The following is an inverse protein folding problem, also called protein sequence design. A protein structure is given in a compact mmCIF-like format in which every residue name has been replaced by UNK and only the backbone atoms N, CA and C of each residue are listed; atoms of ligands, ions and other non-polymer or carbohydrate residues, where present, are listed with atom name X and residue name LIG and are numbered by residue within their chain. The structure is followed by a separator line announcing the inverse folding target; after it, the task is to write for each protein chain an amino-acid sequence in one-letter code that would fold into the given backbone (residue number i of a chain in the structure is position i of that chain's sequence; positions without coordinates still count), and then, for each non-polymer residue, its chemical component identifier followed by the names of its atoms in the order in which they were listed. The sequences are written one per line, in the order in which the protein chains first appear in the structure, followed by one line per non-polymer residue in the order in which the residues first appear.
data_IF_060105572696
#
_entry.id   IF_060105572696
#
_cell.length_a   1.000
_cell.length_b   1.000
_cell.length_c   1.000
_cell.angle_alpha   90.00
_cell.angle_beta   90.00
_cell.angle_gamma   90.00
#
_symmetry.space_group_name_H-M   'P 1'
#
loop_
_entity.id
_entity.type
_entity.pdbx_description
1 polymer ?
#
# COMPACT_ATOMS: atom_id res chain seq x y z
N UNK A 1 37.97 56.63 -9.35
CA UNK A 1 37.56 58.10 -8.99
C UNK A 1 36.57 58.44 -9.46
N UNK A 2 35.43 58.95 -8.91
CA UNK A 2 34.12 59.41 -8.85
C UNK A 2 33.11 59.47 -10.15
N UNK A 3 32.66 58.72 -10.72
CA UNK A 3 32.06 58.85 -12.30
C UNK A 3 30.61 59.60 -11.45
N UNK A 4 30.55 61.12 -11.96
CA UNK A 4 29.47 62.08 -11.89
C UNK A 4 28.12 61.70 -12.14
N UNK A 5 26.81 61.53 -11.46
CA UNK A 5 25.35 61.82 -11.78
C UNK A 5 24.89 62.61 -12.44
N UNK A 6 24.19 62.14 -13.75
CA UNK A 6 23.52 62.65 -14.64
C UNK A 6 21.85 62.64 -14.79
N UNK A 7 21.70 64.04 -14.54
CA UNK A 7 20.48 64.35 -14.60
C UNK A 7 19.93 64.90 -15.71
N UNK A 8 18.70 63.64 -16.08
CA UNK A 8 17.85 64.43 -17.45
C UNK A 8 16.35 64.99 -16.91
N UNK A 9 15.75 65.35 -16.58
CA UNK A 9 14.45 65.72 -16.41
C UNK A 9 13.67 66.16 -18.27
N UNK A 10 12.33 65.07 -17.85
CA UNK A 10 11.10 65.42 -19.17
C UNK A 10 10.01 64.66 -18.47
N UNK A 11 8.82 65.31 -18.10
CA UNK A 11 7.71 65.16 -17.78
C UNK A 11 6.84 64.51 -17.27
N UNK A 12 6.03 65.10 -16.24
CA UNK A 12 4.55 64.34 -15.58
C UNK A 12 3.62 64.14 -16.73
N UNK A 13 3.11 62.85 -16.51
CA UNK A 13 1.76 62.20 -17.44
C UNK A 13 0.91 61.37 -16.23
N UNK A 14 -0.27 62.01 -15.78
CA UNK A 14 -0.84 61.55 -14.48
C UNK A 14 -1.55 60.13 -15.38
N UNK A 15 -1.44 58.84 -14.63
CA UNK A 15 -2.33 57.94 -14.69
C UNK A 15 -3.64 57.88 -13.47
N UNK A 16 -4.65 58.19 -13.89
CA UNK A 16 -5.55 57.80 -12.74
C UNK A 16 -5.51 56.47 -12.32
N UNK A 17 -6.04 56.54 -10.84
CA UNK A 17 -6.68 54.75 -10.45
C UNK A 17 -8.01 55.34 -10.29
N UNK A 18 -8.38 54.07 -10.72
CA UNK A 18 -9.75 53.72 -10.89
C UNK A 18 -10.61 52.82 -10.17
N UNK A 19 -10.71 52.56 -8.48
CA UNK A 19 -11.30 51.32 -7.96
C UNK A 19 -13.02 51.75 -7.76
N UNK A 20 -12.94 50.25 -8.47
CA UNK A 20 -14.65 49.78 -8.16
C UNK A 20 -15.12 48.15 -8.22
N UNK A 21 -15.35 47.79 -7.53
CA UNK A 21 -15.69 46.92 -6.91
C UNK A 21 -16.96 46.58 -8.08
N UNK A 22 -16.98 45.06 -8.84
CA UNK A 22 -18.60 44.62 -9.47
C UNK A 22 -18.63 43.34 -9.19
N UNK A 23 -20.15 43.11 -9.09
CA UNK A 23 -20.71 41.81 -8.73
C UNK A 23 -21.76 41.38 -10.33
N UNK A 24 -21.80 40.51 -10.06
CA UNK A 24 -23.01 39.60 -11.14
C UNK A 24 -22.30 39.19 -12.43
N UNK A 25 -22.42 38.41 -13.28
CA UNK A 25 -23.75 37.32 -13.28
C UNK A 25 -23.71 36.13 -13.59
N UNK A 26 -24.55 35.52 -13.46
CA UNK A 26 -24.95 33.75 -13.56
C UNK A 26 -25.55 33.97 -15.20
N UNK A 27 -25.07 33.15 -15.83
CA UNK A 27 -25.98 32.66 -17.02
C UNK A 27 -26.27 31.22 -17.09
N UNK A 28 -27.19 30.62 -17.37
CA UNK A 28 -27.45 29.14 -17.30
C UNK A 28 -26.85 28.21 -18.13
N UNK A 29 -27.30 27.06 -17.56
CA UNK A 29 -27.25 25.80 -18.77
C UNK A 29 -25.69 25.35 -19.73
N UNK A 30 -24.96 24.92 -19.93
CA UNK A 30 -24.68 23.71 -20.38
C UNK A 30 -24.65 22.73 -19.78
N UNK A 31 -25.42 21.92 -19.75
CA UNK A 31 -25.42 20.37 -19.07
C UNK A 31 -24.66 19.56 -19.82
N UNK A 32 -23.32 19.30 -19.15
CA UNK A 32 -21.69 18.86 -18.90
C UNK A 32 -22.59 17.46 -19.18
N UNK A 33 -22.34 16.60 -20.34
CA UNK A 33 -22.59 15.67 -21.09
C UNK A 33 -21.75 14.64 -19.99
N UNK A 34 -22.57 14.26 -19.17
CA UNK A 34 -21.63 12.90 -18.40
C UNK A 34 -20.66 12.11 -18.89
N UNK A 35 -19.30 12.96 -18.79
CA UNK A 35 -18.43 11.88 -19.32
C UNK A 35 -18.53 10.34 -18.50
N UNK A 36 -18.54 9.39 -19.73
CA UNK A 36 -18.54 8.55 -19.15
C UNK A 36 -17.23 7.96 -18.27
N UNK A 37 -17.22 7.99 -17.23
CA UNK A 37 -16.62 8.06 -16.52
C UNK A 37 -15.80 6.81 -16.69
N UNK A 38 -15.33 5.69 -17.34
CA UNK A 38 -14.81 4.29 -17.11
C UNK A 38 -13.85 4.06 -16.41
N UNK A 39 -14.41 3.63 -14.98
CA UNK A 39 -13.47 3.45 -14.04
C UNK A 39 -12.36 2.40 -14.26
N UNK A 40 -11.54 3.61 -14.83
CA UNK A 40 -10.16 2.68 -14.97
C UNK A 40 -9.59 2.24 -12.97
N UNK A 41 -10.47 1.07 -12.93
CA UNK A 41 -8.93 0.64 -11.34
C UNK A 41 -8.20 -0.27 -11.63
N UNK A 42 -7.10 0.12 -10.87
CA UNK A 42 -5.85 -0.38 -10.68
C UNK A 42 -6.26 -2.14 -9.84
N UNK A 43 -7.35 -1.96 -8.91
CA UNK A 43 -8.14 -2.79 -8.26
C UNK A 43 -8.79 -3.77 -8.55
N UNK A 44 -8.48 -4.80 -8.62
CA UNK A 44 -9.70 -6.20 -8.97
C UNK A 44 -9.69 -7.38 -7.83
N UNK A 45 -10.92 -7.85 -7.60
CA UNK A 45 -11.37 -9.03 -6.93
C UNK A 45 -12.40 -10.34 -7.42
N UNK A 46 -12.08 -11.17 -7.10
CA UNK A 46 -13.13 -12.31 -7.07
C UNK A 46 -13.42 -12.95 -5.81
N UNK A 47 -14.50 -13.38 -5.71
CA UNK A 47 -15.36 -13.47 -4.75
C UNK A 47 -16.44 -14.63 -4.73
N UNK A 48 -16.08 -15.72 -3.99
CA UNK A 48 -17.03 -16.74 -4.23
C UNK A 48 -17.54 -16.97 -2.42
N UNK A 49 -18.84 -18.41 -2.28
CA UNK A 49 -18.42 -18.38 -0.62
C UNK A 49 -17.20 -18.58 0.17
N UNK A 50 -16.15 -18.93 -0.29
CA UNK A 50 -15.17 -19.26 0.42
C UNK A 50 -13.90 -18.77 0.00
N UNK A 51 -13.97 -17.78 -1.44
CA UNK A 51 -12.56 -18.43 -1.53
C UNK A 51 -12.46 -16.35 -2.30
N UNK A 52 -11.43 -16.05 -2.27
CA UNK A 52 -11.13 -14.77 -3.02
C UNK A 52 -10.02 -14.43 -3.47
N UNK A 53 -9.83 -13.70 -4.40
CA UNK A 53 -8.47 -13.17 -5.49
C UNK A 53 -8.44 -11.70 -5.21
N UNK A 54 -7.52 -11.13 -4.62
CA UNK A 54 -7.28 -9.65 -4.89
C UNK A 54 -6.13 -9.72 -5.79
N UNK A 55 -6.28 -8.74 -6.68
CA UNK A 55 -4.86 -8.52 -7.59
C UNK A 55 -5.04 -6.85 -7.78
N UNK A 56 -4.02 -6.02 -7.91
CA UNK A 56 -3.73 -4.85 -7.80
C UNK A 56 -2.52 -4.70 -9.43
N UNK A 57 -2.77 -4.02 -10.15
CA UNK A 57 -1.88 -3.77 -11.26
C UNK A 57 -1.58 -2.11 -11.37
N UNK A 58 -0.43 -1.83 -11.23
CA UNK A 58 0.16 -0.30 -12.03
C UNK A 58 1.15 -1.06 -13.07
N UNK A 59 1.02 -0.08 -14.04
CA UNK A 59 2.23 -0.02 -15.21
C UNK A 59 3.01 1.11 -14.92
N UNK A 60 4.18 0.31 -14.80
CA UNK A 60 5.89 1.04 -15.26
C UNK A 60 6.68 0.63 -16.42
N UNK A 61 6.67 1.75 -17.86
CA UNK A 61 7.36 1.54 -18.62
C UNK A 61 6.90 0.13 -19.44
N UNK A 62 6.64 -0.22 -20.03
CA UNK A 62 6.34 -1.61 -20.29
C UNK A 62 5.85 -2.99 -19.59
N UNK A 63 6.36 -2.45 -18.55
CA UNK A 63 5.48 -3.51 -17.81
C UNK A 63 4.56 -3.47 -16.81
N UNK A 64 3.77 -4.40 -16.36
CA UNK A 64 2.91 -4.30 -15.18
C UNK A 64 3.26 -5.04 -13.85
N UNK A 65 3.22 -3.82 -12.50
CA UNK A 65 3.61 -4.45 -11.87
C UNK A 65 2.66 -4.00 -10.22
N UNK A 66 2.52 -5.16 -9.49
CA UNK A 66 1.51 -5.00 -8.14
C UNK A 66 1.58 -5.73 -6.96
N UNK A 67 0.05 -6.16 -6.78
CA UNK A 67 -0.01 -7.14 -5.55
C UNK A 67 -0.67 -7.93 -5.91
N UNK A 68 -0.83 -9.69 -5.16
CA UNK A 68 -1.61 -10.45 -6.02
C UNK A 68 -1.61 -10.81 -4.22
N UNK A 69 -2.94 -11.15 -4.02
CA UNK A 69 -3.80 -12.35 -2.74
C UNK A 69 -4.64 -13.75 -3.33
N UNK A 70 -3.99 -15.02 -3.05
CA UNK A 70 -5.09 -15.74 -3.06
C UNK A 70 -5.13 -16.37 -1.43
N UNK A 71 -6.78 -16.27 -1.58
CA UNK A 71 -7.33 -16.31 -0.18
C UNK A 71 -8.41 -17.37 -0.39
N UNK A 72 -7.95 -18.48 -0.64
CA UNK A 72 -8.75 -19.86 -0.69
C UNK A 72 -8.83 -20.52 0.56
N UNK A 73 -10.04 -21.13 1.23
CA UNK A 73 -10.54 -21.21 2.24
C UNK A 73 -9.86 -22.64 3.07
N UNK A 74 -9.46 -23.65 1.76
CA UNK A 74 -8.59 -24.75 1.98
C UNK A 74 -7.25 -24.74 1.81
N UNK A 75 -6.29 -23.84 2.09
CA UNK A 75 -5.05 -22.96 1.66
C UNK A 75 -4.58 -21.90 2.85
N UNK A 76 -3.27 -21.97 3.18
CA UNK A 76 -2.79 -21.05 3.49
C UNK A 76 -2.95 -19.70 2.40
N UNK A 77 -3.27 -18.12 3.48
CA UNK A 77 -2.64 -16.90 2.66
C UNK A 77 -2.03 -16.76 1.84
N UNK A 78 -2.14 -16.65 0.38
CA UNK A 78 -0.71 -16.49 -0.52
C UNK A 78 -0.82 -14.75 -0.56
N UNK A 79 0.14 -14.56 -0.44
CA UNK A 79 0.40 -12.75 -0.52
C UNK A 79 1.68 -12.21 -1.25
N UNK A 80 1.94 -11.73 -1.93
CA UNK A 80 2.87 -11.38 -2.97
C UNK A 80 3.24 -10.40 -4.18
N UNK A 81 4.28 -9.93 -4.63
CA UNK A 81 4.17 -9.10 -5.48
C UNK A 81 4.30 -9.48 -6.80
N UNK A 82 3.38 -9.37 -7.84
CA UNK A 82 3.36 -9.07 -9.38
C UNK A 82 3.85 -8.39 -10.55
N UNK A 83 4.81 -8.94 -10.92
CA UNK A 83 5.55 -8.32 -12.22
C UNK A 83 5.68 -9.39 -13.68
N UNK A 84 5.07 -8.37 -14.84
CA UNK A 84 4.82 -9.24 -15.85
C UNK A 84 4.71 -7.97 -16.80
N UNK A 85 4.70 -8.83 -18.45
CA UNK A 85 4.05 -7.99 -19.52
C UNK A 85 3.00 -8.62 -19.98
N UNK A 86 2.43 -7.63 -20.85
CA UNK A 86 0.82 -8.11 -21.99
C UNK A 86 2.08 -8.08 -23.28
N UNK A 87 1.49 -9.43 -23.46
CA UNK A 87 1.33 -10.12 -24.81
C UNK A 87 0.04 -10.34 -25.32
N UNK A 88 -0.32 -8.84 -26.26
CA UNK A 88 -1.46 -8.72 -26.70
C UNK A 88 -2.60 -8.31 -25.82
N UNK A 89 -3.71 -9.41 -25.80
CA UNK A 89 -4.63 -9.00 -24.55
C UNK A 89 -4.46 -10.10 -23.03
N UNK A 90 -3.21 -10.79 -22.80
CA UNK A 90 -2.96 -11.42 -22.14
C UNK A 90 -1.68 -11.02 -21.01
N UNK A 91 -1.80 -10.79 -19.82
CA UNK A 91 -0.29 -10.80 -18.42
C UNK A 91 0.29 -11.77 -18.95
N UNK A 92 1.54 -11.78 -19.10
CA UNK A 92 2.13 -12.96 -18.46
C UNK A 92 3.44 -12.05 -17.38
N UNK A 93 2.77 -12.99 -15.89
CA UNK A 93 3.33 -12.28 -15.25
C UNK A 93 4.23 -13.31 -14.13
N UNK A 94 5.61 -13.14 -12.97
CA UNK A 94 6.30 -13.68 -12.08
C UNK A 94 5.52 -13.43 -10.87
N UNK A 95 4.41 -14.49 -10.13
CA UNK A 95 3.79 -14.11 -8.91
C UNK A 95 5.27 -14.33 -7.69
N UNK A 96 6.08 -13.55 -7.51
CA UNK A 96 6.69 -13.83 -5.89
C UNK A 96 5.54 -14.17 -4.81
N UNK A 97 6.24 -14.81 -3.48
CA UNK A 97 5.42 -14.87 -3.06
C UNK A 97 6.45 -16.17 -1.82
N UNK A 98 5.92 -15.98 0.01
CA UNK A 98 6.96 -16.40 0.67
C UNK A 98 5.91 -17.75 1.04
N UNK A 99 6.17 -18.95 1.29
CA UNK A 99 5.96 -20.22 1.31
C UNK A 99 6.83 -20.95 2.39
N UNK A 100 6.77 -21.30 3.67
CA UNK A 100 7.03 -21.69 4.41
C UNK A 100 8.14 -20.93 4.93
N UNK A 101 8.49 -20.07 4.61
CA UNK A 101 10.05 -18.80 4.73
C UNK A 101 10.81 -19.30 4.01
N UNK A 102 10.09 -19.91 2.92
CA UNK A 102 10.86 -19.40 1.25
C UNK A 102 10.65 -19.03 0.04
N UNK A 103 10.85 -17.90 -0.47
CA UNK A 103 10.64 -17.24 -1.20
C UNK A 103 10.15 -18.05 -2.45
N UNK A 104 9.07 -18.21 -3.34
CA UNK A 104 8.16 -19.21 -4.35
C UNK A 104 8.26 -18.58 -5.65
N UNK A 105 8.12 -18.54 -6.60
CA UNK A 105 8.04 -18.00 -7.88
C UNK A 105 7.10 -18.78 -8.59
N UNK A 106 5.60 -18.42 -9.44
CA UNK A 106 4.93 -18.86 -10.11
C UNK A 106 4.79 -17.94 -10.67
N UNK A 107 4.66 -18.78 -12.50
CA UNK A 107 3.75 -17.59 -13.48
C UNK A 107 2.90 -17.59 -12.99
N UNK A 108 2.10 -16.57 -13.46
CA UNK A 108 0.95 -16.51 -13.68
C UNK A 108 0.31 -16.20 -15.18
N UNK A 109 -0.86 -16.03 -15.67
CA UNK A 109 -1.46 -15.63 -16.80
C UNK A 109 -2.46 -14.73 -16.63
N UNK A 110 -3.03 -13.47 -17.15
CA UNK A 110 -4.43 -12.77 -16.83
C UNK A 110 -4.53 -12.49 -18.47
N UNK A 111 -5.69 -12.86 -18.44
CA UNK A 111 -6.38 -12.54 -20.12
C UNK A 111 -7.67 -11.28 -19.23
N UNK A 112 -6.80 -10.42 -20.11
CA UNK A 112 -8.05 -8.99 -19.92
C UNK A 112 -9.02 -8.76 -20.62
N UNK A 113 -10.53 -8.73 -20.15
CA UNK A 113 -12.16 -9.10 -21.04
C UNK A 113 -12.08 -7.17 -20.04
N UNK A 114 -12.53 -6.17 -21.47
CA UNK A 114 -12.57 -5.11 -21.15
C UNK A 114 -12.05 -4.46 -19.56
N UNK A 115 -12.52 -4.08 -19.02
CA UNK A 115 -12.23 -3.70 -17.39
C UNK A 115 -11.59 -4.95 -16.04
N UNK A 116 -11.88 -6.05 -17.00
CA UNK A 116 -11.87 -7.42 -16.22
C UNK A 116 -10.26 -8.75 -16.28
N UNK A 117 -10.42 -9.08 -15.77
CA UNK A 117 -8.84 -9.83 -16.07
C UNK A 117 -9.65 -11.16 -15.63
N UNK A 118 -9.05 -12.37 -16.75
CA UNK A 118 -9.72 -14.20 -16.42
C UNK A 118 -8.32 -14.47 -15.94
N UNK A 119 -7.95 -15.41 -14.88
CA UNK A 119 -7.23 -16.23 -14.60
C UNK A 119 -7.08 -17.15 -15.61
N UNK A 120 -5.56 -17.40 -16.37
CA UNK A 120 -5.08 -18.36 -17.04
C UNK A 120 -5.18 -19.68 -16.20
N UNK A 121 -5.00 -21.10 -16.56
CA UNK A 121 -4.44 -22.30 -16.22
C UNK A 121 -4.03 -22.95 -17.23
N UNK A 122 -3.06 -23.32 -16.92
CA UNK A 122 -2.21 -25.37 -17.39
C UNK A 122 -1.40 -25.70 -17.07
N UNK A 123 -1.03 -26.59 -17.31
CA UNK A 123 0.36 -27.65 -17.22
C UNK A 123 1.69 -26.76 -17.27
N UNK A 124 2.32 -26.91 -15.78
CA UNK A 124 3.63 -26.52 -15.25
C UNK A 124 4.31 -26.77 -15.00
N UNK A 125 5.87 -26.62 -15.17
CA UNK A 125 7.01 -27.51 -14.48
C UNK A 125 7.84 -26.63 -14.03
N UNK A 126 8.28 -27.44 -12.98
CA UNK A 126 9.26 -26.55 -11.73
C UNK A 126 10.41 -26.96 -11.81
N UNK A 127 11.38 -25.69 -11.84
CA UNK A 127 12.45 -25.55 -12.05
C UNK A 127 13.23 -25.07 -10.78
N UNK A 128 13.93 -25.35 -9.80
CA UNK A 128 13.78 -25.03 -8.64
C UNK A 128 12.72 -24.27 -8.09
N UNK A 129 12.98 -23.30 -7.20
CA UNK A 129 11.48 -22.34 -6.74
C UNK A 129 10.92 -21.68 -7.61
N UNK A 130 10.74 -21.94 -8.91
CA UNK A 130 10.19 -21.12 -10.13
C UNK A 130 9.41 -22.51 -10.77
N UNK A 131 7.48 -22.27 -10.96
CA UNK A 131 7.26 -22.97 -11.61
C UNK A 131 6.71 -21.94 -12.76
N UNK A 132 6.91 -22.28 -14.21
CA UNK A 132 6.33 -22.10 -15.44
C UNK A 132 5.56 -22.90 -16.24
N UNK A 133 4.44 -21.99 -17.35
CA UNK A 133 3.71 -22.73 -17.76
C UNK A 133 4.51 -23.84 -18.93
N UNK A 134 4.58 -25.22 -19.20
CA UNK A 134 4.82 -25.55 -20.23
C UNK A 134 4.34 -25.68 -21.64
N UNK A 135 3.18 -24.81 -21.84
CA UNK A 135 2.77 -24.52 -23.07
C UNK A 135 1.49 -22.67 -22.64
N UNK A 136 2.34 -21.78 -22.65
CA UNK A 136 1.46 -20.59 -23.07
C UNK A 136 0.46 -20.57 -24.13
N UNK A 137 0.72 -21.29 -25.25
CA UNK A 137 -0.55 -21.16 -26.35
C UNK A 137 -1.76 -22.00 -25.67
N UNK A 138 -1.83 -22.78 -25.06
CA UNK A 138 -2.95 -24.21 -24.59
C UNK A 138 -3.32 -23.68 -23.31
N UNK A 139 -3.41 -22.78 -22.66
CA UNK A 139 -3.58 -21.86 -21.68
C UNK A 139 -5.30 -21.91 -21.90
N UNK A 140 -5.84 -22.36 -20.53
CA UNK A 140 -7.74 -22.61 -20.29
C UNK A 140 -7.77 -21.12 -19.53
N UNK A 141 -8.99 -20.40 -20.01
CA UNK A 141 -9.65 -18.83 -19.46
C UNK A 141 -10.95 -19.08 -19.36
N UNK A 142 -11.97 -20.06 -19.52
CA UNK A 142 -12.97 -20.58 -19.90
C UNK A 142 -13.86 -20.30 -18.66
N UNK A 143 -13.51 -20.86 -17.22
CA UNK A 143 -13.79 -21.14 -16.19
C UNK A 143 -13.09 -20.61 -15.03
N UNK A 144 -12.60 -20.10 -15.12
CA UNK A 144 -11.38 -19.27 -13.95
C UNK A 144 -12.03 -17.98 -13.24
N UNK A 145 -11.29 -17.90 -11.99
CA UNK A 145 -11.07 -16.67 -11.72
C UNK A 145 -11.33 -15.18 -12.15
N UNK A 146 -12.64 -15.11 -12.27
CA UNK A 146 -13.03 -13.96 -13.05
C UNK A 146 -12.89 -12.33 -12.12
N UNK A 147 -12.01 -11.58 -12.14
CA UNK A 147 -11.71 -10.47 -11.21
C UNK A 147 -12.12 -9.14 -12.16
N UNK A 148 -13.32 -8.71 -11.24
CA UNK A 148 -13.84 -7.60 -11.38
C UNK A 148 -12.94 -6.41 -10.97
N UNK A 149 -12.92 -4.77 -11.45
CA UNK A 149 -12.84 -4.13 -11.36
C UNK A 149 -13.45 -3.25 -9.67
N UNK A 150 -12.57 -3.17 -8.62
CA UNK A 150 -12.94 -3.05 -7.24
C UNK A 150 -12.31 -1.42 -6.66
N UNK A 151 -12.77 -0.64 -6.52
CA UNK A 151 -11.72 0.78 -5.66
C UNK A 151 -11.24 0.47 -4.87
N UNK A 152 -9.75 0.52 -4.86
CA UNK A 152 -8.30 0.50 -4.16
C UNK A 152 -8.98 0.82 -2.66
N UNK A 153 -9.16 -0.12 -1.68
CA UNK A 153 -8.73 0.53 -0.32
C UNK A 153 -7.62 0.76 -0.01
N UNK A 154 -7.53 2.23 0.10
CA UNK A 154 -6.18 3.21 0.86
C UNK A 154 -6.35 3.60 2.34
N UNK A 155 -5.61 3.92 2.57
CA UNK A 155 -5.23 5.27 3.39
C UNK A 155 -4.64 6.56 3.28
N UNK A 156 -5.02 7.11 4.42
CA UNK A 156 -4.49 8.88 3.75
C UNK A 156 -3.21 9.63 3.01
N UNK A 157 -2.47 8.21 2.75
CA UNK A 157 -1.04 8.07 2.38
C UNK A 157 -1.12 7.19 1.05
N UNK A 158 -2.69 6.65 0.29
CA UNK A 158 -2.40 5.90 -0.75
C UNK A 158 -2.13 4.64 -0.54
N UNK A 159 -1.68 4.14 0.50
CA UNK A 159 -0.85 3.19 1.11
C UNK A 159 -2.29 2.10 1.30
N UNK A 160 -2.76 0.59 0.37
CA UNK A 160 -3.05 -0.45 -0.06
C UNK A 160 -3.59 -1.26 1.04
N UNK A 161 -3.98 -0.83 2.32
CA UNK A 161 -4.84 -1.18 2.94
C UNK A 161 -5.28 -2.75 2.69
N UNK A 162 -6.32 -2.74 1.72
CA UNK A 162 -6.70 -4.00 1.51
C UNK A 162 -5.41 -5.25 0.82
N UNK A 163 -4.25 -4.81 0.72
CA UNK A 163 -3.13 -5.78 0.26
C UNK A 163 -2.00 -5.65 1.94
N UNK A 164 -2.54 -5.18 2.63
CA UNK A 164 -1.94 -5.37 4.09
C UNK A 164 -1.10 -4.51 4.08
N UNK A 165 -0.60 -3.47 3.11
CA UNK A 165 0.40 -1.88 3.34
C UNK A 165 -0.51 -1.08 4.07
N UNK A 166 0.74 -0.09 4.91
CA UNK A 166 0.21 0.68 5.78
C UNK A 166 1.53 2.10 5.71
N UNK A 167 0.86 3.52 5.75
CA UNK A 167 2.02 4.46 6.16
C UNK A 167 3.18 4.25 6.99
N UNK A 168 4.21 3.84 7.11
CA UNK A 168 5.28 4.14 8.41
C UNK A 168 5.45 5.59 8.11
N UNK A 169 5.53 6.58 9.42
CA UNK A 169 6.08 7.91 9.56
C UNK A 169 7.43 8.06 9.46
N UNK A 170 7.85 6.42 10.16
CA UNK A 170 9.56 6.91 10.22
C UNK A 170 10.50 6.37 8.63
N UNK A 171 9.91 5.08 7.77
CA UNK A 171 9.89 4.93 6.71
C UNK A 171 9.91 5.88 5.87
N UNK A 172 9.08 7.06 5.76
CA UNK A 172 8.01 7.41 4.97
C UNK A 172 7.90 7.32 3.74
N UNK A 173 7.65 5.88 3.51
CA UNK A 173 6.68 4.90 2.47
C UNK A 173 5.39 3.87 2.89
N UNK A 174 5.32 3.05 2.11
CA UNK A 174 3.82 1.89 2.51
C UNK A 174 5.25 1.08 2.82
N UNK A 175 4.41 0.41 3.70
CA UNK A 175 4.98 -0.94 4.21
C UNK A 175 4.29 -2.23 4.74
N UNK A 176 4.54 -3.51 4.46
CA UNK A 176 3.87 -4.23 4.92
C UNK A 176 4.42 -4.89 6.28
N UNK A 177 3.32 -4.57 7.39
CA UNK A 177 3.74 -4.76 8.69
C UNK A 177 4.67 -6.83 9.32
N UNK A 178 3.74 -6.94 8.23
CA UNK A 178 3.90 -8.74 8.04
C UNK A 178 5.24 -9.08 7.76
N UNK A 179 5.69 -8.43 7.01
CA UNK A 179 7.37 -9.35 6.71
C UNK A 179 8.20 -8.06 7.17
N UNK A 180 8.54 -6.57 7.69
CA UNK A 180 8.97 -5.75 7.81
C UNK A 180 9.09 -5.77 9.64
N UNK A 181 7.79 -5.91 10.28
CA UNK A 181 7.42 -5.52 11.77
C UNK A 181 7.55 -6.85 12.18
N UNK A 182 8.04 -6.16 13.57
CA UNK A 182 8.25 -7.34 14.63
C UNK A 182 6.71 -7.41 15.54
N UNK A 183 6.13 -8.33 15.22
CA UNK A 183 4.80 -8.60 15.59
C UNK A 183 4.98 -9.32 16.95
N UNK A 184 3.67 -8.36 17.78
CA UNK A 184 3.74 -8.72 19.18
C UNK A 184 1.93 -9.16 18.80
N UNK A 185 1.42 -10.66 19.98
CA UNK A 185 0.15 -10.90 19.94
C UNK A 185 -0.36 -10.38 21.61
N UNK A 186 -1.93 -10.18 21.29
CA UNK A 186 -2.54 -9.95 22.90
C UNK A 186 -2.55 -10.81 23.72
N UNK A 187 -2.24 -10.43 24.88
CA UNK A 187 -2.11 -11.95 25.96
C UNK A 187 -3.27 -12.13 26.21
N UNK A 188 -3.84 -13.31 26.88
CA UNK A 188 -5.11 -13.95 27.42
C UNK A 188 -5.75 -13.22 28.40
N UNK A 189 -6.81 -12.74 27.83
CA UNK A 189 -7.74 -11.56 28.90
C UNK A 189 -7.11 -10.10 28.62
N UNK A 190 -6.11 -9.72 27.61
CA UNK A 190 -5.96 -8.42 27.62
C UNK A 190 -7.17 -7.56 27.18
N UNK A 191 -7.51 -6.32 27.70
CA UNK A 191 -8.55 -5.28 27.28
C UNK A 191 -8.26 -4.79 25.81
N UNK A 192 -7.94 -5.41 24.90
CA UNK A 192 -7.52 -4.53 23.63
C UNK A 192 -8.65 -5.34 22.20
N UNK A 193 -8.45 -4.42 21.06
CA UNK A 193 -9.08 -4.67 20.20
C UNK A 193 -8.65 -6.39 19.61
N UNK A 194 -9.03 -7.34 19.05
CA UNK A 194 -8.75 -8.45 18.80
C UNK A 194 -8.10 -8.13 17.36
N UNK A 195 -6.61 -9.10 17.17
CA UNK A 195 -5.69 -8.54 16.47
C UNK A 195 -4.04 -8.38 16.97
N UNK A 196 -3.34 -8.66 16.33
CA UNK A 196 -1.57 -8.76 17.00
C UNK A 196 -1.24 -7.01 16.64
N UNK A 197 -0.40 -6.43 17.35
CA UNK A 197 0.18 -5.74 17.32
C UNK A 197 1.46 -5.25 16.71
N UNK A 198 2.24 -4.01 16.05
CA UNK A 198 3.28 -4.59 14.86
C UNK A 198 4.39 -3.58 15.62
N UNK A 199 5.68 -3.57 15.91
CA UNK A 199 6.78 -2.28 16.00
C UNK A 199 7.94 -2.58 14.87
N UNK A 200 7.49 -1.20 14.04
CA UNK A 200 8.98 -0.95 13.28
C UNK A 200 9.82 -0.16 14.03
N UNK A 201 11.31 -0.69 14.30
CA UNK A 201 11.96 0.74 14.96
C UNK A 201 12.85 1.59 13.42
N UNK A 202 13.52 2.85 14.19
CA UNK A 202 13.91 3.29 13.30
C UNK A 202 15.31 2.95 12.92
N UNK A 203 16.40 3.26 12.39
CA UNK A 203 17.72 2.54 11.84
C UNK A 203 18.88 2.75 13.19
N UNK A 204 18.78 3.62 13.84
CA UNK A 204 19.08 4.29 14.88
C UNK A 204 18.57 3.65 16.05
N UNK A 205 17.54 3.33 16.37
CA UNK A 205 16.76 2.68 17.16
C UNK A 205 16.29 3.82 18.75
N UNK A 206 16.08 4.78 17.78
CA UNK A 206 15.71 6.23 18.82
C UNK A 206 14.50 5.67 18.83
N UNK A 207 13.64 5.76 18.42
CA UNK A 207 12.50 5.43 18.09
C UNK A 207 11.83 4.44 17.86
N UNK A 208 10.39 3.49 17.58
CA UNK A 208 9.61 3.00 17.51
C UNK A 208 8.59 3.54 17.07
N UNK A 209 7.60 2.91 16.04
CA UNK A 209 6.85 3.15 15.48
C UNK A 209 5.87 1.77 15.94
N UNK A 210 4.73 2.14 16.68
CA UNK A 210 3.40 0.97 16.98
C UNK A 210 2.47 1.20 16.28
N UNK A 211 2.13 -0.35 15.77
CA UNK A 211 0.90 -0.42 14.71
C UNK A 211 0.07 -1.35 15.41
N UNK A 212 -1.32 -0.47 16.07
CA UNK A 212 -2.09 -1.01 16.93
C UNK A 212 -3.38 -1.38 15.65
N UNK A 213 -4.15 -2.33 16.46
CA UNK A 213 -5.27 -2.56 15.08
C UNK A 213 -6.07 -1.65 15.09
N UNK A 214 -6.54 -1.49 13.88
CA UNK A 214 -8.03 -0.20 14.11
C UNK A 214 -7.41 1.01 14.60
N UNK A 215 -6.42 1.48 14.32
CA UNK A 215 -5.99 2.73 14.90
C UNK A 215 -4.50 3.06 14.11
N UNK A 216 -4.72 4.64 14.29
CA UNK A 216 -3.40 5.41 13.69
C UNK A 216 -1.82 4.67 14.40
N UNK A 217 -0.93 4.64 13.64
CA UNK A 217 0.39 4.65 14.22
C UNK A 217 1.05 5.70 15.41
N UNK A 218 1.39 5.04 16.21
CA UNK A 218 1.92 5.55 17.85
C UNK A 218 3.40 5.87 17.52
N UNK A 219 4.25 7.12 17.46
CA UNK A 219 5.56 6.97 17.99
C UNK A 219 6.16 6.94 19.45
N UNK A 220 7.37 5.73 19.54
CA UNK A 220 7.68 5.85 20.82
C UNK A 220 9.00 6.24 20.85
N UNK A 221 9.09 7.11 21.84
CA UNK A 221 10.91 7.74 22.13
C UNK A 221 11.51 6.28 22.74
N UNK A 222 13.03 6.46 22.62
CA UNK A 222 13.88 5.44 23.40
C UNK A 222 13.81 6.41 24.27
N UNK A 223 14.09 5.72 26.03
CA UNK A 223 13.79 6.55 26.81
C UNK A 223 15.01 5.57 28.22
N UNK A 224 15.51 5.90 29.00
CA UNK A 224 16.37 5.63 29.87
C UNK A 224 17.78 5.15 29.33
N UNK A 225 18.57 4.22 30.28
CA UNK A 225 20.32 4.10 29.94
C UNK A 225 20.30 2.63 29.15
N UNK A 226 21.55 2.48 28.61
CA UNK A 226 21.51 1.22 27.72
C UNK A 226 21.62 0.11 28.77
N UNK A 227 20.73 -0.88 28.67
CA UNK A 227 20.64 -2.17 29.42
C UNK A 227 19.09 -2.14 30.38
N UNK A 228 18.64 -0.91 30.44
CA UNK A 228 17.66 -0.75 31.13
C UNK A 228 16.55 0.17 30.49
N UNK A 229 16.64 0.77 29.35
CA UNK A 229 16.09 1.63 28.18
C UNK A 229 14.41 0.67 27.65
N UNK A 230 13.88 1.75 27.13
CA UNK A 230 12.10 1.13 26.55
C UNK A 230 12.18 2.47 25.60
N UNK A 231 11.21 1.76 24.70
CA UNK A 231 10.53 2.91 23.90
C UNK A 231 9.12 3.61 24.49
N UNK A 232 8.56 5.03 24.30
CA UNK A 232 7.62 5.02 25.20
C UNK A 232 6.85 6.68 24.72
N UNK A 233 5.78 6.75 25.29
CA UNK A 233 5.15 8.52 24.93
C UNK A 233 4.46 8.82 26.31
N UNK A 234 4.37 8.26 27.47
CA UNK A 234 3.85 8.20 28.78
C UNK A 234 2.72 6.93 28.68
N UNK A 235 1.57 6.60 27.96
CA UNK A 235 0.77 5.75 27.56
C UNK A 235 1.34 4.35 27.47
N UNK A 236 1.77 4.60 26.38
CA UNK A 236 2.85 3.17 25.67
C UNK A 236 4.08 3.28 26.09
N UNK A 237 4.79 1.75 26.59
CA UNK A 237 5.95 1.56 27.27
C UNK A 237 6.17 -0.08 26.32
N UNK A 238 7.44 0.06 25.14
CA UNK A 238 7.95 -0.92 24.87
C UNK A 238 9.27 -1.65 25.56
N UNK A 239 9.21 -2.40 26.27
CA UNK A 239 10.21 -3.12 26.79
C UNK A 239 11.18 -4.55 26.09
N UNK A 240 12.27 -4.64 25.74
CA UNK A 240 13.25 -5.76 25.24
C UNK A 240 13.39 -6.62 26.14
N UNK A 241 11.66 -7.28 26.39
CA UNK A 241 12.56 -9.00 27.37
C UNK A 241 11.77 -9.95 26.88
N UNK A 242 12.48 -10.62 26.88
CA UNK A 242 12.56 -11.69 26.13
C UNK A 242 11.86 -12.06 25.03
N UNK A 243 12.53 -11.16 24.04
CA UNK A 243 11.57 -10.25 22.80
C UNK A 243 11.28 -9.04 22.84
N UNK A 244 10.02 -9.01 23.04
CA UNK A 244 9.49 -7.37 23.31
C UNK A 244 8.27 -8.07 24.26
N UNK A 245 7.61 -7.06 24.94
CA UNK A 245 6.51 -7.03 25.74
C UNK A 245 6.03 -5.35 25.66
N UNK A 246 4.75 -4.97 25.44
CA UNK A 246 4.20 -3.54 25.04
C UNK A 246 3.18 -3.33 26.42
N UNK A 247 3.30 -2.17 27.17
CA UNK A 247 2.38 -2.25 28.50
C UNK A 247 1.40 -1.12 28.27
N UNK A 248 0.56 -0.85 28.58
CA UNK A 248 -0.54 0.34 28.57
C UNK A 248 -0.90 0.77 29.56
N UNK A 249 -0.59 1.84 30.23
CA UNK A 249 -0.65 1.99 31.58
C UNK A 249 0.01 1.84 32.74
N UNK A 250 1.04 0.69 32.73
CA UNK A 250 1.27 -0.36 33.16
C UNK A 250 0.72 -1.46 33.21
N UNK A 251 -0.54 -1.93 32.69
CA UNK A 251 -0.76 -3.01 32.55
C UNK A 251 0.02 -3.71 31.17
N UNK A 252 0.58 -5.23 30.92
CA UNK A 252 0.90 -5.88 29.90
C UNK A 252 -0.37 -6.24 29.20
N UNK A 253 -0.29 -5.60 28.09
CA UNK A 253 -1.15 -6.49 26.91
C UNK A 253 -0.44 -6.91 25.25
N UNK A 254 0.56 -6.88 25.36
CA UNK A 254 1.43 -7.89 24.23
C UNK A 254 2.55 -8.05 24.40
N UNK A 255 2.82 -9.18 23.65
CA UNK A 255 4.25 -9.63 23.36
C UNK A 255 4.43 -10.78 22.36
N UNK A 256 5.51 -10.72 22.22
CA UNK A 256 6.05 -11.09 20.82
C UNK A 256 7.61 -11.62 21.28
N UNK A 257 8.37 -11.76 20.03
CA UNK A 257 9.67 -12.39 19.46
C UNK A 257 10.01 -11.82 17.92
#
# INVERSE_FOLDING_TARGET
MKIKLFILAASFSLLMSCQSEQKMNTTENTAVKASNNQLTSSCYQYSSSQDSVLLHLNPVGDSMIGELIYAFAEKDLNTGSIAGQMKGDTLFADYTFLSEGQISVREVAFLKKDQTWLEGYGEVTTNGQKATFTNKAALNFDNTVLLKPVTCRQDAHSCLTSFGFTWSNLQKQCVSLRSAGIRLNPLENAEVKPGSAFILFSADQQQAELFLPAQAAILLNRQGSEGQHHWGNGEWKLYPWKGYILKQADKLRYAGQ
#
